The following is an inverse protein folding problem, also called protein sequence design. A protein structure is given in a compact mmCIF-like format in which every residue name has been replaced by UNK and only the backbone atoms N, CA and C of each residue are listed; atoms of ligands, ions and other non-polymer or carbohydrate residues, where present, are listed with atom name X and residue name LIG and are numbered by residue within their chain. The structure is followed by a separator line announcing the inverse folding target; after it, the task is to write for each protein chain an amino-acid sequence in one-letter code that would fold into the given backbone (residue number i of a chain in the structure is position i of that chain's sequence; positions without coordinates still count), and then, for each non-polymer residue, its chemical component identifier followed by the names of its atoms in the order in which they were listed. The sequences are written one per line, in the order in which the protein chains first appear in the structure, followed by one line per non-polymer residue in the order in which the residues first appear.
data_IF_855438760465
#
_entry.id   IF_855438760465
#
_cell.length_a   1.000
_cell.length_b   1.000
_cell.length_c   1.000
_cell.angle_alpha   90.00
_cell.angle_beta   90.00
_cell.angle_gamma   90.00
#
_symmetry.space_group_name_H-M   'P 1'
#
loop_
_entity.id
_entity.type
_entity.pdbx_description
1 polymer ?
#
# COMPACT_ATOMS: atom_id res chain seq x y z
N UNK A 1 -30.51 -1.96 -5.88
CA UNK A 1 -29.29 -2.83 -5.79
C UNK A 1 -28.40 -2.11 -5.50
N UNK A 2 -27.51 -2.61 -4.52
CA UNK A 2 -26.31 -1.29 -4.06
C UNK A 2 -25.20 -2.01 -4.71
N UNK A 3 -25.33 -2.93 -5.52
CA UNK A 3 -24.20 -2.91 -6.67
C UNK A 3 -23.51 -1.70 -7.08
N UNK A 4 -24.70 -1.39 -7.88
CA UNK A 4 -24.37 0.15 -8.85
C UNK A 4 -23.63 1.27 -8.61
N UNK A 5 -23.50 1.00 -6.67
CA UNK A 5 -22.63 2.04 -6.32
C UNK A 5 -21.46 1.19 -5.85
N UNK A 6 -21.01 0.02 -5.74
CA UNK A 6 -19.72 -0.65 -5.40
C UNK A 6 -18.46 -0.46 -6.59
N UNK A 7 -17.28 -0.95 -5.82
CA UNK A 7 -16.48 -0.10 -6.43
C UNK A 7 -16.18 -1.61 -7.51
N UNK A 8 -15.24 -1.49 -8.65
CA UNK A 8 -15.07 -2.49 -9.88
C UNK A 8 -14.54 -4.19 -9.22
N UNK A 9 -15.04 -5.24 -9.30
CA UNK A 9 -14.29 -6.26 -8.56
C UNK A 9 -12.84 -6.29 -8.49
N UNK A 10 -12.07 -5.30 -9.63
CA UNK A 10 -10.68 -5.22 -9.50
C UNK A 10 -10.20 -4.65 -8.47
N UNK A 11 -11.06 -3.06 -8.30
CA UNK A 11 -10.59 -2.04 -7.08
C UNK A 11 -11.16 -3.00 -5.65
N UNK A 12 -12.03 -3.36 -5.38
CA UNK A 12 -12.44 -4.42 -4.33
C UNK A 12 -11.44 -5.22 -4.00
N UNK A 13 -10.51 -5.93 -5.02
CA UNK A 13 -9.59 -6.70 -4.91
C UNK A 13 -8.13 -5.97 -4.28
N UNK A 14 -8.04 -5.38 -5.19
CA UNK A 14 -6.49 -3.97 -5.09
C UNK A 14 -6.73 -3.72 -3.68
N UNK A 15 -7.49 -2.94 -3.16
CA UNK A 15 -8.09 -2.45 -1.79
C UNK A 15 -7.92 -3.71 -0.87
N UNK A 16 -8.46 -4.25 -0.68
CA UNK A 16 -8.38 -5.77 0.35
C UNK A 16 -6.71 -6.00 -0.22
N UNK A 17 -6.36 -6.52 -1.25
CA UNK A 17 -4.65 -6.54 -1.17
C UNK A 17 -4.20 -6.23 -0.65
N UNK A 18 -4.00 -4.55 -1.01
CA UNK A 18 -3.18 -3.71 -0.50
C UNK A 18 -4.01 -3.26 1.49
N UNK A 19 -4.84 -3.82 1.96
CA UNK A 19 -4.61 -3.97 3.01
C UNK A 19 -4.15 -4.83 4.11
N UNK A 20 -4.27 -5.82 3.29
CA UNK A 20 -3.23 -7.25 4.11
C UNK A 20 -2.17 -6.97 4.03
N UNK A 21 -1.45 -6.44 2.64
CA UNK A 21 0.20 -6.32 2.29
C UNK A 21 0.56 -4.84 3.29
N UNK A 22 -0.55 -4.44 3.71
CA UNK A 22 -0.14 -2.85 5.00
C UNK A 22 0.05 -3.26 6.04
N UNK A 23 -1.31 -4.02 6.63
CA UNK A 23 -1.49 -4.62 7.76
C UNK A 23 0.67 -5.41 8.27
N UNK A 24 0.48 -6.28 7.26
CA UNK A 24 1.86 -7.42 7.28
C UNK A 24 3.05 -6.13 7.33
N UNK A 25 3.17 -5.25 6.79
CA UNK A 25 3.83 -4.12 6.28
C UNK A 25 4.03 -3.87 7.91
N UNK A 26 3.03 -3.29 8.52
CA UNK A 26 3.36 -2.75 9.70
C UNK A 26 3.80 -3.41 10.72
N UNK A 27 3.23 -4.62 10.72
CA UNK A 27 3.68 -5.56 11.45
C UNK A 27 5.33 -5.95 11.58
N UNK A 28 5.68 -5.89 10.31
CA UNK A 28 7.41 -6.25 9.94
C UNK A 28 8.10 -4.54 10.11
N UNK A 29 7.36 -4.22 10.25
CA UNK A 29 8.51 -2.57 10.76
C UNK A 29 8.11 -2.48 12.31
N UNK A 30 7.29 -3.08 12.94
CA UNK A 30 7.07 -3.02 14.38
C UNK A 30 7.57 -3.61 14.72
N UNK A 31 8.13 -5.01 14.59
CA UNK A 31 8.86 -6.05 15.14
C UNK A 31 10.30 -5.52 14.86
N UNK A 32 11.10 -4.97 13.90
CA UNK A 32 12.27 -4.40 13.80
C UNK A 32 12.42 -3.11 14.25
N UNK A 33 12.12 -2.61 15.82
CA UNK A 33 12.70 -1.04 15.87
C UNK A 33 14.14 -0.75 15.51
N UNK A 34 13.77 0.54 15.72
CA UNK A 34 15.02 0.88 16.10
C UNK A 34 16.52 1.27 14.67
N UNK A 35 15.77 1.25 13.55
CA UNK A 35 16.73 1.46 12.28
C UNK A 35 16.22 3.01 12.63
N UNK A 36 17.05 3.82 11.48
CA UNK A 36 16.95 4.90 11.04
C UNK A 36 15.35 5.50 10.50
N UNK A 37 14.62 6.65 10.65
CA UNK A 37 13.20 6.91 10.21
C UNK A 37 12.24 5.88 10.01
N UNK A 38 12.18 4.65 11.64
CA UNK A 38 11.52 3.79 11.41
C UNK A 38 10.09 4.10 11.99
N UNK A 39 10.14 5.36 13.20
CA UNK A 39 8.93 5.93 13.33
C UNK A 39 8.43 6.49 12.07
N UNK A 40 8.89 7.27 11.20
CA UNK A 40 8.53 7.94 10.13
C UNK A 40 7.64 7.15 9.36
N UNK A 41 8.09 5.70 9.17
CA UNK A 41 7.21 4.96 8.33
C UNK A 41 6.31 4.23 8.53
N UNK A 42 6.43 3.96 10.21
CA UNK A 42 4.84 3.52 10.78
C UNK A 42 4.17 4.40 10.84
N UNK A 43 4.49 6.15 11.04
CA UNK A 43 3.51 7.00 10.95
C UNK A 43 2.79 7.02 9.05
N UNK A 44 3.74 7.04 8.33
CA UNK A 44 2.69 7.23 6.77
C UNK A 44 2.12 5.40 6.44
N UNK A 45 2.70 4.65 7.04
CA UNK A 45 1.90 3.06 6.96
C UNK A 45 0.63 3.50 7.60
N UNK A 46 0.63 4.16 8.89
CA UNK A 46 -0.50 4.22 9.53
C UNK A 46 -1.26 5.25 8.38
N UNK A 47 -0.83 5.93 8.05
CA UNK A 47 -1.61 7.09 6.99
C UNK A 47 -1.99 6.13 5.49
N UNK A 48 -1.28 5.32 4.84
CA UNK A 48 -1.64 4.55 4.10
C UNK A 48 -2.71 3.85 4.23
N UNK A 49 -2.97 3.79 5.65
CA UNK A 49 -4.05 2.56 5.75
C UNK A 49 -5.14 3.20 6.31
N UNK A 50 -5.17 4.78 6.31
CA UNK A 50 -6.53 5.59 6.32
C UNK A 50 -6.99 5.59 5.17
N UNK A 51 -6.33 5.74 4.27
CA UNK A 51 -6.81 6.57 2.99
C UNK A 51 -7.05 5.36 2.74
N UNK A 52 -6.68 3.74 2.58
CA UNK A 52 -7.12 2.54 2.16
C UNK A 52 -9.09 2.15 2.84
N UNK A 53 -8.94 3.03 3.86
CA UNK A 53 -10.46 2.71 4.95
C UNK A 53 -11.08 3.38 3.96
N UNK A 54 -10.59 4.70 3.56
CA UNK A 54 -11.90 5.34 2.74
C UNK A 54 -11.92 5.16 0.94
N UNK A 55 -10.91 4.31 1.09
CA UNK A 55 -10.56 3.54 -0.63
C UNK A 55 -10.22 5.15 -1.70
N UNK A 56 -9.53 5.80 -0.93
CA UNK A 56 -8.75 6.60 -1.49
C UNK A 56 -7.37 6.01 -2.23
N UNK A 57 -7.45 5.57 -3.42
CA UNK A 57 -6.42 4.87 -3.78
C UNK A 57 -5.20 6.25 -4.28
N UNK A 58 -5.46 7.54 -4.94
CA UNK A 58 -4.83 8.14 -5.63
C UNK A 58 -4.00 8.23 -4.20
N UNK A 59 -4.77 8.91 -3.21
CA UNK A 59 -3.51 9.22 -1.82
C UNK A 59 -2.95 8.89 -1.61
N UNK A 60 -3.63 7.38 -1.54
CA UNK A 60 -2.67 5.86 -0.79
C UNK A 60 -1.21 5.51 -1.85
N UNK A 61 -1.34 5.60 -3.18
CA UNK A 61 -0.25 5.72 -3.86
C UNK A 61 0.44 6.92 -3.52
N UNK A 62 0.34 7.93 -3.30
CA UNK A 62 1.02 9.00 -3.07
C UNK A 62 2.04 8.99 -1.55
N UNK A 63 1.16 8.25 -0.66
CA UNK A 63 2.02 7.73 0.41
C UNK A 63 2.99 6.75 0.17
N UNK A 64 2.74 5.72 -0.77
CA UNK A 64 3.31 4.81 -0.65
C UNK A 64 4.89 5.19 -1.66
N UNK A 65 4.79 6.31 -2.35
CA UNK A 65 5.68 6.74 -2.84
C UNK A 65 6.39 7.82 -1.58
N UNK A 66 6.24 8.14 -0.48
CA UNK A 66 6.68 8.45 0.59
C UNK A 66 7.43 7.28 1.08
N UNK A 67 6.40 6.13 1.19
CA UNK A 67 7.33 5.20 2.41
C UNK A 67 8.60 4.78 1.22
N UNK A 68 8.33 4.59 -0.04
CA UNK A 68 9.21 3.72 -0.81
C UNK A 68 10.52 4.76 -0.92
N UNK A 69 10.69 5.87 -1.05
CA UNK A 69 11.63 6.76 -0.85
C UNK A 69 12.21 7.12 0.71
N UNK A 70 11.47 6.79 1.77
CA UNK A 70 12.24 6.93 3.17
C UNK A 70 13.22 5.85 2.63
N UNK A 71 12.25 4.47 2.11
CA UNK A 71 12.81 3.44 2.85
C UNK A 71 14.66 3.20 1.64
N UNK A 72 14.45 3.94 0.14
CA UNK A 72 15.34 4.07 -0.83
C UNK A 72 16.74 4.69 0.28
N UNK A 73 16.08 5.68 1.24
CA UNK A 73 17.25 6.24 1.76
C UNK A 73 17.89 6.19 3.03
N UNK A 74 17.06 4.73 3.47
CA UNK A 74 17.47 4.15 4.76
C UNK A 74 18.16 2.99 4.44
N UNK A 75 18.77 2.09 5.36
CA UNK A 75 19.06 0.42 5.52
C UNK A 75 18.12 0.54 6.11
N UNK A 76 17.08 -0.38 5.54
CA UNK A 76 15.82 -1.27 6.40
C UNK A 76 16.32 -2.58 6.56
N UNK A 77 15.74 -3.63 7.33
CA UNK A 77 15.55 -4.66 7.73
C UNK A 77 15.18 -5.08 6.34
N UNK A 78 15.59 -6.70 6.08
CA UNK A 78 14.76 -7.23 4.65
C UNK A 78 13.77 -7.75 4.74
N UNK A 79 12.81 -8.13 6.11
CA UNK A 79 11.84 -8.28 5.81
C UNK A 79 10.59 -6.61 5.84
N UNK A 80 10.71 -5.77 6.40
CA UNK A 80 10.30 -5.00 6.08
C UNK A 80 10.29 -4.04 4.48
N UNK A 81 11.53 -4.38 4.16
CA UNK A 81 11.70 -4.05 2.80
C UNK A 81 11.25 -4.81 1.74
N UNK A 82 11.35 -6.12 1.78
CA UNK A 82 10.06 -7.04 1.20
C UNK A 82 8.60 -6.49 1.14
N UNK A 83 7.94 -6.48 2.44
CA UNK A 83 6.34 -5.98 2.13
C UNK A 83 6.68 -4.68 1.24
N UNK A 84 7.74 -3.60 1.32
CA UNK A 84 7.35 -2.29 0.60
C UNK A 84 7.20 -2.87 -0.37
N UNK A 85 8.12 -3.46 -0.79
CA UNK A 85 7.87 -3.98 -2.52
C UNK A 85 6.58 -4.48 -2.85
N UNK A 86 6.48 -5.33 -2.29
CA UNK A 86 4.96 -6.19 -2.21
C UNK A 86 3.73 -4.61 -2.36
N UNK A 87 3.62 -3.90 -1.40
CA UNK A 87 2.64 -2.82 -0.90
C UNK A 87 2.63 -1.97 -3.10
N UNK A 88 4.06 -1.64 -2.61
CA UNK A 88 4.17 -0.69 -4.06
C UNK A 88 3.80 -1.16 -5.48
N UNK A 89 3.68 -2.80 -5.82
CA UNK A 89 3.59 -3.35 -6.79
C UNK A 89 1.68 -3.76 -6.84
N UNK A 90 1.10 -3.72 -6.06
CA UNK A 90 -0.39 -3.95 -6.14
C UNK A 90 -0.90 -2.77 -6.86
N UNK A 91 -1.00 -1.92 -6.33
CA UNK A 91 -1.22 -1.01 -7.28
C UNK A 91 -1.13 -0.68 -8.41
N UNK A 92 -0.09 -1.00 -9.19
CA UNK A 92 0.30 -0.05 -10.16
C UNK A 92 -0.52 -1.83 -11.44
N UNK A 93 0.02 -3.06 -11.14
CA UNK A 93 -0.41 -4.58 -11.43
C UNK A 93 -2.33 -4.52 -11.40
N UNK A 94 -2.63 -3.85 -10.36
CA UNK A 94 -4.38 -3.44 -10.36
C UNK A 94 -4.46 -1.92 -11.52
N UNK A 95 -3.90 -1.15 -11.41
CA UNK A 95 -4.26 0.03 -12.44
C UNK A 95 -4.21 -0.56 -13.59
N UNK A 96 -3.14 -1.23 -14.09
CA UNK A 96 -3.07 -2.21 -15.52
C UNK A 96 -4.11 -2.83 -15.79
N UNK A 97 -4.60 -3.49 -14.90
CA UNK A 97 -5.79 -4.30 -15.44
C UNK A 97 -6.55 -3.83 -15.39
N UNK A 98 -7.19 -3.03 -14.59
CA UNK A 98 -8.87 -2.09 -15.04
C UNK A 98 -8.34 -1.55 -16.11
N UNK A 99 -7.53 -0.63 -16.80
CA UNK A 99 -7.34 -0.08 -18.10
C UNK A 99 -7.86 -1.19 -18.80
N UNK A 100 -7.02 -2.17 -18.98
CA UNK A 100 -6.93 -3.18 -20.14
C UNK A 100 -8.71 -3.74 -20.74
N UNK A 101 -9.28 -4.19 -19.15
CA UNK A 101 -10.57 -4.24 -19.21
C UNK A 101 -11.42 -3.72 -19.29
N UNK A 102 -10.92 -2.23 -19.10
CA UNK A 102 -12.39 -1.35 -20.08
C UNK A 102 -11.86 -0.92 -21.28
N UNK A 103 -10.73 -1.06 -21.87
CA UNK A 103 -10.66 -1.44 -23.39
C UNK A 103 -11.59 -2.26 -24.24
N UNK A 104 -12.29 -3.36 -23.25
CA UNK A 104 -12.69 -4.66 -24.17
C UNK A 104 -14.22 -4.20 -24.15
#
# INVERSE_FOLDING_TARGET
MSFNTEPTGYEKTIMSDLQGALENLRAAVAENPGFKDWDRLLFHIDEAMSWDSVRDLDRMKAILTVIRNIAAQTDIPDEPAQWIQQVSSIPDKGLSKIRDGERL
#
